data_IF_687963596774
#
_entry.id   IF_687963596774
#
_cell.length_a   1.000
_cell.length_b   1.000
_cell.length_c   1.000
_cell.angle_alpha   90.00
_cell.angle_beta   90.00
_cell.angle_gamma   90.00
#
_symmetry.space_group_name_H-M   'P 1'
#
loop_
_entity.id
_entity.type
_entity.pdbx_description
1 polymer ?
#
# COMPACT_ATOMS: atom_id res chain seq x y z
N UNK A 1 22.51 -6.89 25.01
CA UNK A 1 20.94 -7.11 24.63
C UNK A 1 21.22 -7.77 23.26
N UNK A 2 20.89 -8.98 23.51
CA UNK A 2 21.11 -9.96 22.28
C UNK A 2 20.24 -9.73 21.14
N UNK A 3 20.67 -10.19 19.88
CA UNK A 3 19.62 -10.26 18.73
C UNK A 3 18.65 -11.84 19.01
N UNK A 4 18.57 -12.53 19.87
CA UNK A 4 17.47 -13.72 20.13
C UNK A 4 16.90 -13.16 21.01
N UNK A 5 17.21 -12.46 22.15
CA UNK A 5 16.21 -11.77 22.84
C UNK A 5 14.72 -10.72 22.49
N UNK A 6 15.32 -10.30 21.16
CA UNK A 6 14.68 -9.30 20.39
C UNK A 6 13.93 -9.76 19.59
N UNK A 7 14.05 -11.07 18.88
CA UNK A 7 13.02 -11.84 18.61
C UNK A 7 12.42 -12.80 19.40
N UNK A 8 12.49 -13.32 20.23
CA UNK A 8 11.75 -13.76 21.55
C UNK A 8 11.03 -13.22 22.01
N UNK A 9 11.11 -11.71 22.90
CA UNK A 9 10.20 -10.86 23.68
C UNK A 9 10.27 -9.45 22.68
N UNK A 10 9.35 -9.83 21.80
CA UNK A 10 9.72 -8.18 20.63
C UNK A 10 9.14 -7.15 21.30
N UNK A 11 9.82 -6.23 21.37
CA UNK A 11 8.84 -5.09 22.00
C UNK A 11 7.56 -4.59 21.82
N UNK A 12 6.62 -4.56 23.05
CA UNK A 12 4.79 -4.22 22.94
C UNK A 12 4.78 -3.17 21.75
N UNK A 13 5.65 -2.18 21.89
CA UNK A 13 5.75 -0.79 21.66
C UNK A 13 6.12 -0.87 19.62
N UNK A 14 7.11 -1.67 19.45
CA UNK A 14 7.42 -1.89 17.81
C UNK A 14 6.38 -2.42 17.45
N UNK A 15 5.96 -3.33 18.14
CA UNK A 15 4.21 -4.49 17.54
C UNK A 15 3.53 -3.02 16.77
N UNK A 16 3.33 -2.06 17.73
CA UNK A 16 2.25 -1.39 18.06
C UNK A 16 2.71 -0.36 16.29
N UNK A 17 4.01 0.40 16.67
CA UNK A 17 4.84 1.16 15.22
C UNK A 17 4.52 0.24 13.74
N UNK A 18 4.43 -1.07 14.09
CA UNK A 18 4.33 -1.86 12.85
C UNK A 18 2.53 -1.57 12.25
N UNK A 19 1.60 -1.61 12.98
CA UNK A 19 0.73 -1.96 13.27
C UNK A 19 0.02 -0.54 12.60
N UNK A 20 0.89 0.76 13.17
CA UNK A 20 -0.10 2.12 12.93
C UNK A 20 0.77 2.39 11.91
N UNK A 21 2.02 2.16 10.85
CA UNK A 21 2.85 2.05 9.70
C UNK A 21 1.89 1.42 8.65
N UNK A 22 1.16 0.25 9.15
CA UNK A 22 0.06 -0.41 7.99
C UNK A 22 -1.01 0.03 7.77
N UNK A 23 -1.47 0.68 9.04
CA UNK A 23 -3.06 1.26 9.04
C UNK A 23 -2.55 2.73 8.54
N UNK A 24 -1.39 3.41 8.51
CA UNK A 24 -1.17 4.56 7.71
C UNK A 24 -0.92 4.29 6.44
N UNK A 25 -0.31 3.53 6.01
CA UNK A 25 0.26 2.76 4.59
C UNK A 25 -1.38 2.56 3.94
N UNK A 26 -2.28 2.06 4.82
CA UNK A 26 -3.95 1.15 4.30
C UNK A 26 -4.62 2.54 3.63
N UNK A 27 -4.50 3.59 4.53
CA UNK A 27 -5.57 5.04 4.51
C UNK A 27 -5.06 6.13 3.28
N UNK A 28 -3.25 6.09 3.27
CA UNK A 28 -3.05 5.75 2.37
C UNK A 28 -3.06 6.19 0.51
N UNK A 29 -3.05 4.71 0.62
CA UNK A 29 -3.60 4.04 -0.74
C UNK A 29 -4.89 3.99 -1.25
N UNK A 30 -5.24 3.50 0.06
CA UNK A 30 -7.27 4.34 -0.03
C UNK A 30 -7.37 5.47 -0.72
N UNK A 31 -6.68 6.47 -0.13
CA UNK A 31 -7.31 7.56 -0.23
C UNK A 31 -6.86 8.15 -1.66
N UNK A 32 -5.54 7.58 -2.36
CA UNK A 32 -4.71 8.05 -3.58
C UNK A 32 -6.17 7.16 -4.52
N UNK A 33 -6.15 6.23 -4.48
CA UNK A 33 -6.98 5.37 -5.29
C UNK A 33 -8.24 5.81 -5.54
N UNK A 34 -9.15 6.61 -4.27
CA UNK A 34 -10.43 7.41 -4.15
C UNK A 34 -9.93 8.61 -4.96
N UNK A 35 -9.08 9.43 -5.28
CA UNK A 35 -8.48 10.48 -5.47
C UNK A 35 -8.47 10.03 -7.18
N UNK A 36 -7.87 8.75 -7.87
CA UNK A 36 -7.85 8.56 -9.22
C UNK A 36 -9.30 7.82 -9.93
N UNK A 37 -10.14 7.64 -8.76
CA UNK A 37 -11.97 7.00 -9.34
C UNK A 37 -11.55 5.64 -9.28
N UNK A 38 -10.64 5.08 -9.03
CA UNK A 38 -10.13 3.23 -9.17
C UNK A 38 -10.60 2.70 -8.04
N UNK A 39 -11.40 2.16 -8.03
CA UNK A 39 -11.78 0.89 -7.07
C UNK A 39 -10.88 0.94 -5.48
N UNK A 40 -11.29 2.01 -5.10
CA UNK A 40 -10.66 2.29 -3.54
C UNK A 40 -11.06 1.33 -2.32
N UNK A 41 -11.78 0.84 -2.71
CA UNK A 41 -12.11 -0.63 -1.73
C UNK A 41 -10.52 -1.88 -1.95
N UNK A 42 -10.88 -1.68 -3.07
CA UNK A 42 -10.25 -3.04 -4.00
C UNK A 42 -8.69 -2.91 -3.16
N UNK A 43 -8.23 -1.81 -3.41
CA UNK A 43 -6.77 -1.10 -2.62
C UNK A 43 -6.42 -0.76 -1.33
N UNK A 44 -7.56 -0.35 -0.88
CA UNK A 44 -7.71 -0.58 0.60
C UNK A 44 -6.86 -1.77 1.32
N UNK A 45 -8.01 -3.20 1.05
CA UNK A 45 -8.16 -4.03 1.83
C UNK A 45 -6.81 -4.85 1.14
N UNK A 46 -6.32 -4.94 0.02
CA UNK A 46 -4.67 -5.67 -0.69
C UNK A 46 -4.09 -4.91 0.36
N UNK A 47 -3.52 -3.36 0.80
CA UNK A 47 -2.68 -2.94 1.20
C UNK A 47 -2.75 -3.50 2.66
N UNK A 48 -3.51 -4.12 3.51
CA UNK A 48 -3.52 -4.97 4.39
C UNK A 48 -3.00 -6.27 4.70
N UNK A 49 -3.46 -6.68 3.40
CA UNK A 49 -3.09 -8.50 3.64
C UNK A 49 -1.87 -8.73 3.17
N UNK A 50 -1.08 -7.95 2.52
CA UNK A 50 0.67 -8.36 2.72
C UNK A 50 1.55 -6.67 2.46
N UNK A 51 2.58 -7.07 3.13
CA UNK A 51 3.42 -6.18 3.02
C UNK A 51 4.68 -6.29 2.84
N UNK A 52 5.77 -6.46 1.31
CA UNK A 52 5.47 -5.01 0.54
C UNK A 52 4.71 -5.18 -1.05
N UNK A 53 4.10 -6.39 -1.16
CA UNK A 53 3.76 -7.08 -2.30
C UNK A 53 2.92 -5.95 -2.83
N UNK A 54 1.56 -5.16 -2.16
CA UNK A 54 0.69 -4.64 -2.91
C UNK A 54 0.76 -2.87 -3.20
N UNK A 55 2.05 -2.36 -2.73
CA UNK A 55 2.78 -1.77 -4.10
C UNK A 55 3.40 -1.83 -4.54
N UNK A 56 3.81 -2.48 -5.27
CA UNK A 56 4.73 -2.82 -6.28
C UNK A 56 3.37 -3.21 -7.69
N UNK A 57 2.45 -4.05 -7.20
CA UNK A 57 1.50 -4.23 -7.88
C UNK A 57 0.73 -2.75 -8.10
N UNK A 58 0.72 -1.72 -7.04
CA UNK A 58 -0.04 -0.23 -7.39
C UNK A 58 0.78 -0.24 -8.38
N UNK A 59 1.55 0.26 -8.05
CA UNK A 59 2.54 1.11 -9.21
C UNK A 59 2.74 0.52 -10.23
N UNK A 60 2.38 -0.61 -10.73
CA UNK A 60 2.41 -1.41 -12.34
C UNK A 60 1.15 -1.54 -12.34
N UNK A 61 -0.10 -1.54 -12.13
CA UNK A 61 -1.26 -1.44 -12.51
C UNK A 61 -2.22 -0.05 -12.43
N UNK A 62 -1.46 0.71 -11.76
CA UNK A 62 -2.20 1.92 -11.80
C UNK A 62 -1.53 3.35 -12.40
N UNK A 63 -0.52 3.02 -12.40
CA UNK A 63 0.15 4.12 -13.09
C UNK A 63 0.69 3.67 -14.68
N UNK A 64 0.69 2.46 -15.49
CA UNK A 64 0.91 2.06 -16.42
C UNK A 64 -0.28 2.52 -17.32
N UNK A 65 -1.48 2.39 -16.39
CA UNK A 65 -2.99 2.40 -17.10
C UNK A 65 -3.19 3.89 -16.93
N UNK A 66 -3.07 4.73 -16.35
CA UNK A 66 -3.09 6.09 -16.29
C UNK A 66 -2.62 6.75 -17.78
N UNK A 67 -1.16 6.63 -18.08
CA UNK A 67 -0.64 6.59 -19.25
C UNK A 67 -1.20 6.17 -20.79
N UNK A 68 -2.09 5.37 -20.52
CA UNK A 68 -2.34 4.71 -21.82
C UNK A 68 -3.86 5.55 -21.98
N UNK A 69 -4.43 6.11 -20.79
CA UNK A 69 -5.58 6.79 -20.93
C UNK A 69 -5.20 7.76 -21.55
N UNK A 70 -4.34 9.05 -21.05
CA UNK A 70 -3.80 9.64 -21.59
C UNK A 70 -3.70 10.08 -22.95
N UNK A 71 -2.39 8.80 -23.56
CA UNK A 71 -1.94 8.75 -24.76
C UNK A 71 -3.25 8.62 -25.74
N UNK A 72 -4.38 8.25 -25.74
CA UNK A 72 -5.62 7.43 -26.14
C UNK A 72 -6.41 8.43 -26.25
N UNK A 73 -6.13 9.92 -25.36
CA UNK A 73 -7.26 10.96 -25.64
C UNK A 73 -6.39 12.10 -26.06
N UNK A 74 -5.01 12.02 -26.32
CA UNK A 74 -4.11 12.82 -27.26
C UNK A 74 -4.29 12.25 -28.59
N UNK A 75 -4.87 10.95 -29.06
CA UNK A 75 -4.59 10.58 -30.25
C UNK A 75 -6.18 10.64 -30.93
N UNK A 76 -7.06 11.14 -30.22
CA UNK A 76 -8.40 11.14 -30.56
C UNK A 76 -8.95 12.30 -31.15
#
# INVERSE_FOLDING_TARGET
MSLHDFLNNPPVWLVFLVVLLVFCQGIWIFRDAQRRGRFPWFWGIWGISSFPLPLIVYFFAVIRKDRKEIKNAENR
#
